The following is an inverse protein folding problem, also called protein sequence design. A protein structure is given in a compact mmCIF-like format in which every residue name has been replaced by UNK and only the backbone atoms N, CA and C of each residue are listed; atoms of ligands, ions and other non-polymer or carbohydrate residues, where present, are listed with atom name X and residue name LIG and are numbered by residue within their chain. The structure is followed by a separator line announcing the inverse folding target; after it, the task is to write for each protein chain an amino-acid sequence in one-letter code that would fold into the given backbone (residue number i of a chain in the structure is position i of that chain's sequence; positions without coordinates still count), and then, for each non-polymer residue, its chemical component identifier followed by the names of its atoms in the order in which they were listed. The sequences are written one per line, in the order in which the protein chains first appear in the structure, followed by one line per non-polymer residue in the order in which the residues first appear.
data_IF_860064188639
#
_entry.id   IF_860064188639
#
_cell.length_a   1.000
_cell.length_b   1.000
_cell.length_c   1.000
_cell.angle_alpha   90.00
_cell.angle_beta   90.00
_cell.angle_gamma   90.00
#
_symmetry.space_group_name_H-M   'P 1'
#
loop_
_entity.id
_entity.type
_entity.pdbx_description
1 polymer ?
#
# COMPACT_ATOMS: atom_id res chain seq x y z
N UNK A 1 -15.48 -6.53 4.31
CA UNK A 1 -16.69 -5.82 3.83
C UNK A 1 -16.67 -4.40 3.67
N UNK A 2 -16.13 -3.83 4.58
CA UNK A 2 -16.00 -2.44 4.54
C UNK A 2 -14.82 -1.85 3.22
N UNK A 3 -14.15 -2.28 2.95
CA UNK A 3 -12.98 -2.45 2.29
C UNK A 3 -13.51 -2.78 0.58
N UNK A 4 -14.38 -3.72 0.50
CA UNK A 4 -14.87 -3.75 -0.70
C UNK A 4 -15.76 -2.96 -1.26
N UNK A 5 -16.64 -2.47 -0.30
CA UNK A 5 -17.31 -0.96 -0.70
C UNK A 5 -16.80 0.46 -0.75
N UNK A 6 -15.46 0.88 -0.03
CA UNK A 6 -14.55 1.66 -0.54
C UNK A 6 -13.89 1.80 -1.64
N UNK A 7 -13.53 0.10 -1.88
CA UNK A 7 -13.08 0.09 -3.51
C UNK A 7 -13.75 0.10 -4.29
N UNK A 8 -15.03 -0.19 -4.20
CA UNK A 8 -15.66 -0.17 -5.73
C UNK A 8 -16.17 1.34 -5.67
N UNK A 9 -16.06 2.24 -4.45
CA UNK A 9 -16.86 3.91 -4.58
C UNK A 9 -15.43 4.39 -5.13
N UNK A 10 -14.07 4.28 -5.19
CA UNK A 10 -13.06 4.93 -5.03
C UNK A 10 -13.01 4.34 -7.05
N UNK A 11 -13.02 3.16 -7.21
CA UNK A 11 -13.58 2.53 -8.87
C UNK A 11 -14.23 3.85 -9.95
N UNK A 12 -15.33 3.57 -9.43
CA UNK A 12 -16.87 4.83 -9.57
C UNK A 12 -16.06 5.79 -10.06
N UNK A 13 -15.25 6.53 -8.83
CA UNK A 13 -15.02 8.29 -9.02
C UNK A 13 -14.04 8.19 -10.04
N UNK A 14 -12.67 7.26 -10.17
CA UNK A 14 -12.25 7.16 -11.37
C UNK A 14 -12.78 6.90 -12.61
N UNK A 15 -13.76 5.68 -13.08
CA UNK A 15 -14.74 5.84 -14.01
C UNK A 15 -15.02 7.37 -14.67
N UNK A 16 -15.61 7.68 -13.57
CA UNK A 16 -16.45 9.18 -13.70
C UNK A 16 -15.23 10.59 -14.37
N UNK A 17 -14.16 10.53 -13.90
CA UNK A 17 -13.01 11.54 -14.03
C UNK A 17 -12.53 10.99 -15.46
N UNK A 18 -12.14 9.94 -16.00
CA UNK A 18 -11.63 9.49 -17.31
C UNK A 18 -12.99 10.21 -17.98
N UNK A 19 -14.50 9.47 -17.98
CA UNK A 19 -15.61 10.04 -18.55
C UNK A 19 -15.52 11.27 -18.94
N UNK A 20 -15.23 12.48 -17.86
CA UNK A 20 -15.31 13.68 -18.37
C UNK A 20 -14.04 14.47 -18.90
N UNK A 21 -12.91 13.55 -18.44
CA UNK A 21 -11.69 14.28 -19.01
C UNK A 21 -11.35 14.23 -20.27
N UNK A 22 -10.20 14.92 -20.48
CA UNK A 22 -9.43 15.17 -22.03
C UNK A 22 -9.03 13.64 -22.15
N UNK A 23 -9.66 13.43 -23.68
CA UNK A 23 -8.85 11.96 -24.37
C UNK A 23 -7.46 11.41 -23.65
N UNK A 24 -7.12 12.54 -24.04
CA UNK A 24 -5.10 12.00 -23.89
C UNK A 24 -4.87 11.86 -22.38
N UNK A 25 -5.71 12.71 -21.22
CA UNK A 25 -5.44 12.07 -19.86
C UNK A 25 -6.10 10.65 -19.57
N UNK A 26 -7.12 9.96 -19.67
CA UNK A 26 -8.14 9.11 -20.34
C UNK A 26 -7.06 7.68 -20.71
N UNK A 27 -6.32 7.81 -21.59
CA UNK A 27 -5.03 7.20 -22.16
C UNK A 27 -4.00 7.30 -21.18
N UNK A 28 -3.62 8.10 -20.88
CA UNK A 28 -2.45 7.71 -19.40
C UNK A 28 -3.05 7.37 -18.43
N UNK A 29 -4.00 7.76 -17.83
CA UNK A 29 -4.59 6.82 -16.81
C UNK A 29 -4.74 5.60 -17.00
N UNK A 30 -5.28 4.99 -18.20
CA UNK A 30 -5.59 3.64 -18.22
C UNK A 30 -4.00 3.16 -18.09
N UNK A 31 -3.12 3.36 -18.73
CA UNK A 31 -1.57 3.06 -18.79
C UNK A 31 -1.07 2.94 -17.58
N UNK A 32 -1.93 4.23 -16.46
CA UNK A 32 -1.36 3.61 -15.38
C UNK A 32 -2.05 2.58 -14.28
N UNK A 33 -3.08 2.73 -14.51
CA UNK A 33 -3.92 1.63 -13.89
C UNK A 33 -3.52 0.21 -14.62
N UNK A 34 -2.87 -0.25 -15.44
CA UNK A 34 -2.18 -1.23 -16.22
C UNK A 34 -1.14 -1.53 -15.56
N UNK A 35 -0.80 -0.89 -14.78
CA UNK A 35 0.96 -0.62 -14.25
C UNK A 35 1.93 -0.84 -15.64
N UNK A 36 3.00 -0.13 -15.55
CA UNK A 36 3.97 -0.43 -16.46
C UNK A 36 5.33 0.29 -16.11
N UNK A 37 5.88 -0.88 -15.71
CA UNK A 37 7.52 -0.63 -15.59
C UNK A 37 8.62 -0.03 -17.33
N UNK A 38 7.58 0.05 -18.31
CA UNK A 38 8.04 0.51 -18.98
C UNK A 38 8.61 2.23 -18.93
N UNK A 39 7.67 2.97 -18.04
CA UNK A 39 7.55 4.33 -17.91
C UNK A 39 8.57 4.67 -16.77
N UNK A 40 9.28 3.77 -15.79
CA UNK A 40 10.36 3.60 -15.19
C UNK A 40 11.51 4.71 -15.30
N UNK A 41 11.50 5.97 -14.78
CA UNK A 41 12.84 6.63 -14.96
C UNK A 41 14.16 6.33 -13.85
N UNK A 42 14.84 6.42 -14.02
CA UNK A 42 16.18 6.22 -13.35
C UNK A 42 16.15 6.92 -11.81
N UNK A 43 15.39 8.31 -12.19
CA UNK A 43 15.24 9.65 -11.44
C UNK A 43 14.30 8.86 -9.86
N UNK A 44 12.93 8.27 -10.83
CA UNK A 44 11.71 8.06 -10.44
C UNK A 44 12.49 6.64 -8.93
N UNK A 45 13.10 5.89 -9.41
CA UNK A 45 14.18 4.86 -9.03
C UNK A 45 15.07 5.32 -7.45
N UNK A 46 15.84 6.43 -7.92
CA UNK A 46 16.37 7.10 -6.92
C UNK A 46 15.70 7.71 -5.85
N UNK A 47 14.78 7.98 -5.96
CA UNK A 47 13.62 8.97 -5.08
C UNK A 47 12.80 7.94 -4.03
N UNK A 48 12.37 6.73 -4.92
CA UNK A 48 11.17 5.49 -4.01
C UNK A 48 12.85 4.83 -3.46
N UNK A 49 13.94 4.34 -3.68
CA UNK A 49 14.69 3.63 -3.14
C UNK A 49 14.90 3.75 -1.51
N UNK A 50 15.36 4.92 -0.90
CA UNK A 50 15.30 5.16 -0.02
C UNK A 50 13.86 5.41 0.62
N UNK A 51 12.74 5.54 0.47
CA UNK A 51 11.54 5.49 1.32
C UNK A 51 11.33 4.14 1.59
N UNK A 52 11.41 3.14 0.69
CA UNK A 52 10.98 1.58 0.62
C UNK A 52 12.11 1.34 1.65
N UNK A 53 13.15 1.59 1.74
CA UNK A 53 14.32 1.08 2.25
C UNK A 53 14.55 1.84 3.99
N UNK A 54 14.02 2.98 3.88
CA UNK A 54 13.27 3.16 5.38
C UNK A 54 12.00 2.42 6.31
N UNK A 55 10.85 2.74 4.93
CA UNK A 55 9.97 1.53 5.49
C UNK A 55 10.17 0.17 5.51
N UNK A 56 10.62 -0.32 5.16
CA UNK A 56 11.51 -1.93 5.64
C UNK A 56 12.27 -2.22 6.77
N UNK A 57 13.19 -1.12 7.19
CA UNK A 57 13.89 -1.43 8.30
C UNK A 57 12.79 -1.04 9.37
N UNK A 58 11.68 -0.54 9.56
CA UNK A 58 10.58 0.28 10.28
C UNK A 58 9.72 -1.07 10.41
N UNK A 59 9.53 -1.63 9.21
CA UNK A 59 8.99 -2.85 9.09
C UNK A 59 9.82 -4.28 9.96
N UNK A 60 10.88 -4.45 9.69
CA UNK A 60 11.30 -5.72 10.57
C UNK A 60 11.60 -5.20 12.17
N UNK A 61 12.00 -3.84 12.48
CA UNK A 61 11.70 -3.89 13.95
C UNK A 61 10.32 -3.90 14.55
N UNK A 62 9.14 -4.03 14.01
CA UNK A 62 8.13 -4.20 13.90
C UNK A 62 7.14 -5.67 13.73
N UNK A 63 8.31 -6.54 12.76
CA UNK A 63 8.03 -8.10 12.90
C UNK A 63 8.01 -9.14 14.23
N UNK A 64 8.93 -8.05 14.77
CA UNK A 64 9.61 -8.87 16.35
C UNK A 64 8.31 -8.88 17.46
N UNK A 65 7.45 -8.13 17.08
CA UNK A 65 6.27 -8.20 17.75
C UNK A 65 5.09 -8.84 17.52
N UNK A 66 5.29 -9.07 16.05
CA UNK A 66 4.36 -10.00 15.36
C UNK A 66 4.59 -11.58 15.45
N UNK A 67 5.77 -12.32 16.16
CA UNK A 67 6.44 -13.25 16.23
C UNK A 67 5.65 -13.93 17.63
N UNK A 68 5.42 -12.79 18.59
CA UNK A 68 5.00 -12.96 20.10
C UNK A 68 3.33 -13.12 19.71
N UNK A 69 2.31 -12.28 18.79
CA UNK A 69 1.19 -12.48 18.46
C UNK A 69 0.95 -14.33 17.78
N UNK A 70 2.07 -14.80 17.62
CA UNK A 70 1.29 -16.30 16.81
C UNK A 70 1.54 -17.42 17.88
N UNK A 71 1.83 -16.86 19.19
CA UNK A 71 1.28 -17.66 20.39
C UNK A 71 0.26 -17.62 20.42
N UNK A 72 -0.80 -16.42 20.23
CA UNK A 72 -2.39 -16.57 20.10
C UNK A 72 -2.54 -15.47 21.03
N UNK A 73 -3.40 -15.01 21.15
CA UNK A 73 -3.94 -13.26 21.60
C UNK A 73 -3.87 -13.19 23.15
N UNK A 74 -3.87 -14.52 23.83
CA UNK A 74 -4.31 -14.47 25.49
C UNK A 74 -2.49 -14.25 25.88
N UNK A 75 -1.68 -15.23 24.98
CA UNK A 75 -0.13 -15.08 25.61
C UNK A 75 0.39 -13.28 25.40
N UNK A 76 0.08 -12.79 24.43
CA UNK A 76 0.11 -11.45 23.87
C UNK A 76 -0.40 -10.54 24.81
N UNK A 77 -1.49 -10.92 25.30
CA UNK A 77 -1.90 -10.01 26.22
C UNK A 77 -1.93 -10.27 27.51
N UNK A 78 -1.35 -11.32 28.46
CA UNK A 78 -0.86 -11.79 29.41
C UNK A 78 0.36 -10.95 29.20
N UNK A 79 1.29 -10.76 28.40
CA UNK A 79 2.62 -9.85 28.64
C UNK A 79 2.28 -8.31 29.10
N UNK A 80 1.15 -7.99 28.88
CA UNK A 80 0.77 -6.21 28.45
C UNK A 80 1.12 -6.06 27.48
N UNK A 81 1.49 -6.41 26.33
CA UNK A 81 1.75 -6.24 24.45
C UNK A 81 0.05 -6.03 24.29
N UNK A 82 0.14 -4.21 23.66
CA UNK A 82 -1.23 -3.56 23.23
C UNK A 82 -1.99 -4.36 22.11
N UNK A 83 -2.31 -5.59 21.80
CA UNK A 83 -2.14 -6.30 20.45
C UNK A 83 -2.85 -5.54 19.24
N UNK A 84 -3.67 -4.42 19.68
CA UNK A 84 -4.39 -3.41 18.76
C UNK A 84 -3.81 -2.48 18.28
N UNK A 85 -2.56 -1.77 18.75
CA UNK A 85 -1.83 -0.84 18.97
C UNK A 85 -0.49 -1.21 17.45
N UNK A 86 -0.40 -2.88 17.50
CA UNK A 86 0.71 -3.30 17.06
C UNK A 86 0.10 -3.83 15.54
N UNK A 87 -1.62 -4.09 15.57
CA UNK A 87 -2.04 -4.99 14.52
C UNK A 87 -2.23 -3.44 13.28
N UNK A 88 -2.63 -2.01 14.28
CA UNK A 88 -2.91 -0.99 13.56
C UNK A 88 -1.55 -0.26 13.04
N UNK A 89 -0.33 -0.38 13.62
CA UNK A 89 0.92 -0.17 13.27
C UNK A 89 1.29 -1.00 11.98
N UNK A 90 0.72 -1.77 12.01
CA UNK A 90 0.90 -2.57 10.92
C UNK A 90 0.38 -2.91 9.68
N UNK A 91 -0.95 -2.44 9.56
CA UNK A 91 -2.24 -2.46 8.89
C UNK A 91 -1.61 -0.92 8.12
N UNK A 92 -0.68 -0.43 9.22
CA UNK A 92 -0.30 1.20 8.15
C UNK A 92 0.70 1.26 7.49
N UNK A 93 1.86 0.25 8.36
CA UNK A 93 2.79 0.19 7.35
C UNK A 93 2.96 -0.66 5.92
N UNK A 94 1.91 -1.62 6.22
CA UNK A 94 1.16 -2.82 4.90
C UNK A 94 0.53 -1.47 3.49
N UNK A 95 0.01 -0.50 4.25
CA UNK A 95 -0.82 0.27 3.61
C UNK A 95 -0.06 1.38 2.62
N UNK A 96 0.93 1.89 3.71
CA UNK A 96 2.35 2.87 3.00
C UNK A 96 3.47 1.93 1.99
N UNK A 97 3.48 1.04 2.80
CA UNK A 97 4.54 0.17 1.30
C UNK A 97 3.75 -0.21 0.08
N UNK A 98 2.67 -0.43 0.10
CA UNK A 98 1.62 -0.82 -0.94
C UNK A 98 1.54 0.35 -1.76
N UNK A 99 0.98 1.54 -0.87
CA UNK A 99 0.76 2.76 -1.42
C UNK A 99 1.81 3.20 -2.13
N UNK A 100 3.54 3.01 -1.47
CA UNK A 100 4.34 4.05 -1.88
C UNK A 100 4.84 2.99 -3.41
N UNK A 101 4.11 1.71 -3.62
CA UNK A 101 4.46 0.67 -4.61
C UNK A 101 3.64 1.15 -5.70
N UNK A 102 2.44 0.85 -5.14
CA UNK A 102 1.18 1.58 -6.63
C UNK A 102 1.41 3.02 -7.53
N UNK A 103 2.03 4.10 -6.46
CA UNK A 103 2.32 5.25 -6.68
C UNK A 103 3.16 5.70 -8.10
N UNK A 104 4.36 4.94 -7.78
CA UNK A 104 5.27 5.30 -8.75
C UNK A 104 5.32 3.95 -9.92
N UNK A 105 4.61 2.38 -9.37
CA UNK A 105 5.03 1.57 -10.70
C UNK A 105 3.13 1.48 -11.46
N UNK A 106 2.51 1.97 -10.40
CA UNK A 106 0.91 1.78 -11.17
C UNK A 106 0.46 0.45 -10.16
N UNK A 107 -0.58 0.17 -10.74
CA UNK A 107 -1.42 -1.31 -9.94
C UNK A 107 -0.98 -2.41 -11.15
N UNK A 108 0.08 -3.00 -10.36
CA UNK A 108 0.47 -4.48 -10.28
C UNK A 108 -0.34 -5.13 -9.77
N UNK A 109 -1.33 -6.11 -10.23
CA UNK A 109 -1.96 -7.27 -9.82
C UNK A 109 -1.59 -8.57 -9.73
N UNK A 110 -1.08 -9.27 -9.11
CA UNK A 110 -1.11 -10.97 -9.33
C UNK A 110 -2.62 -11.32 -8.98
#
# INVERSE_FOLDING_TARGET
MIGVGIAALMQAISTVLMLVGPIYQASKANVWITGSVNSATWQQVKIIIPVIAFLLIITLLVTRHLNLQQFGDDVALSLGQGVQKTRFSLLLLCTALIGSAVAFAGTIGF
#
